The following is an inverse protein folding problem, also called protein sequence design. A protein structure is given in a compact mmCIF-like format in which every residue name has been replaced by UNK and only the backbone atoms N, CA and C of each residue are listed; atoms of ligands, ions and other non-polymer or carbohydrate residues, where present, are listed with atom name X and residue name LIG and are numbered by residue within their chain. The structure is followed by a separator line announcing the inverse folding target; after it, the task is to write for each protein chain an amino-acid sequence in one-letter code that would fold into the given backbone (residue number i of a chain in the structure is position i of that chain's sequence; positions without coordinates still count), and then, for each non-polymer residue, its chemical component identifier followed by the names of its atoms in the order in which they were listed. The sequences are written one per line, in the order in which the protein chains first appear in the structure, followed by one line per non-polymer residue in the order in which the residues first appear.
data_IF_688552375803
#
_entry.id   IF_688552375803
#
_cell.length_a   1.000
_cell.length_b   1.000
_cell.length_c   1.000
_cell.angle_alpha   90.00
_cell.angle_beta   90.00
_cell.angle_gamma   90.00
#
_symmetry.space_group_name_H-M   'P 1'
#
loop_
_entity.id
_entity.type
_entity.pdbx_description
1 polymer ?
#
# COMPACT_ATOMS: atom_id res chain seq x y z
N UNK A 1 -7.21 -6.27 15.10
CA UNK A 1 -7.93 -5.30 15.29
C UNK A 1 -8.10 -5.33 13.46
N UNK A 2 -9.23 -4.99 13.58
CA UNK A 2 -10.05 -4.80 12.07
C UNK A 2 -9.43 -3.61 11.21
N UNK A 3 -9.39 -3.57 10.20
CA UNK A 3 -8.95 -2.43 9.12
C UNK A 3 -9.07 -0.95 9.12
N UNK A 4 -10.01 -0.96 9.81
CA UNK A 4 -10.89 0.10 9.68
C UNK A 4 -10.65 1.04 10.72
N UNK A 5 -10.54 0.54 12.01
CA UNK A 5 -9.72 0.79 13.64
C UNK A 5 -8.24 0.66 13.19
N UNK A 6 -7.69 -0.13 12.38
CA UNK A 6 -5.91 0.41 12.39
C UNK A 6 -5.50 1.70 11.51
N UNK A 7 -6.50 1.98 10.58
CA UNK A 7 -6.23 3.15 9.61
C UNK A 7 -6.61 4.31 10.70
N UNK A 8 -7.73 4.14 11.27
CA UNK A 8 -8.24 5.48 12.19
C UNK A 8 -6.54 5.98 13.31
N UNK A 9 -6.53 4.96 13.76
CA UNK A 9 -4.97 4.88 14.91
C UNK A 9 -4.04 5.52 14.37
N UNK A 10 -3.59 4.81 12.64
CA UNK A 10 -2.67 5.43 12.09
C UNK A 10 -2.72 7.06 11.64
N UNK A 11 -4.17 7.31 11.42
CA UNK A 11 -4.20 8.40 10.92
C UNK A 11 -4.30 9.29 12.05
N UNK A 12 -4.72 9.39 13.45
CA UNK A 12 -4.83 9.89 14.63
C UNK A 12 -3.70 10.12 15.36
N UNK A 13 -2.31 9.25 14.55
CA UNK A 13 -1.30 9.70 15.55
C UNK A 13 -0.07 10.42 14.12
N UNK A 14 -0.45 10.34 13.02
CA UNK A 14 0.17 10.44 11.80
C UNK A 14 -0.33 12.33 11.38
N UNK A 15 -1.56 12.35 11.46
CA UNK A 15 -1.93 13.69 10.81
C UNK A 15 -2.52 13.93 12.43
N UNK A 16 -3.00 13.95 13.17
CA UNK A 16 -3.57 14.90 14.48
C UNK A 16 -2.57 14.87 15.14
N UNK A 17 -1.30 14.23 15.63
CA UNK A 17 -0.53 14.31 16.69
C UNK A 17 0.86 14.70 15.88
N UNK A 18 0.86 14.57 14.89
CA UNK A 18 1.96 15.06 13.94
C UNK A 18 3.19 14.00 14.04
N UNK A 19 2.77 12.55 14.37
CA UNK A 19 3.98 11.87 14.67
C UNK A 19 4.77 11.43 13.47
N UNK A 20 5.65 10.93 13.34
CA UNK A 20 6.34 9.94 12.23
C UNK A 20 6.05 8.36 12.58
N UNK A 21 5.38 7.95 11.94
CA UNK A 21 5.23 6.27 12.23
C UNK A 21 5.87 5.65 11.44
N UNK A 22 6.97 4.40 11.85
CA UNK A 22 7.22 3.47 11.01
C UNK A 22 6.73 2.28 12.03
N UNK A 23 6.15 1.03 11.10
CA UNK A 23 5.29 0.09 11.50
C UNK A 23 6.13 -1.41 10.77
N UNK A 24 6.30 -1.94 11.60
CA UNK A 24 6.89 -3.67 11.32
C UNK A 24 6.22 -4.30 11.05
N UNK A 25 5.74 -4.96 10.00
CA UNK A 25 4.17 -6.11 9.70
C UNK A 25 4.84 -7.08 8.62
N UNK A 26 4.23 -8.28 8.62
CA UNK A 26 4.34 -9.28 7.49
C UNK A 26 3.49 -8.47 6.48
N UNK A 27 4.30 -8.94 5.02
CA UNK A 27 4.21 -8.42 3.88
C UNK A 27 2.43 -8.84 3.33
N UNK A 28 2.59 -9.96 4.33
CA UNK A 28 0.65 -10.95 4.36
C UNK A 28 -0.24 -10.34 4.83
N UNK A 29 -0.17 -9.08 5.64
CA UNK A 29 -1.00 -8.39 6.44
C UNK A 29 -0.76 -6.84 5.82
N UNK A 30 -0.29 -6.43 5.60
CA UNK A 30 0.43 -4.43 4.92
C UNK A 30 -0.58 -3.81 4.22
N UNK A 31 -1.66 -5.15 3.47
CA UNK A 31 -2.32 -4.43 2.27
C UNK A 31 -3.04 -3.66 2.88
N UNK A 32 -4.17 -4.03 4.14
CA UNK A 32 -4.99 -3.13 4.34
C UNK A 32 -5.05 -1.68 4.84
N UNK A 33 -3.74 -1.29 5.18
CA UNK A 33 -2.83 -0.28 5.61
C UNK A 33 -1.90 0.67 4.88
N UNK A 34 -1.23 -0.17 3.78
CA UNK A 34 -0.68 0.55 3.16
C UNK A 34 -1.15 2.02 2.59
N UNK A 35 -2.18 2.55 2.06
CA UNK A 35 -2.48 3.56 1.95
C UNK A 35 -2.63 4.57 2.92
N UNK A 36 -2.03 4.45 4.08
CA UNK A 36 -1.40 5.58 5.39
C UNK A 36 0.35 5.44 5.24
N UNK A 37 0.55 5.17 4.45
CA UNK A 37 2.17 4.97 4.19
C UNK A 37 2.90 5.75 3.07
N UNK A 38 3.63 6.49 3.30
CA UNK A 38 4.32 7.01 1.91
C UNK A 38 5.27 6.65 1.35
N UNK A 39 5.91 5.22 2.36
CA UNK A 39 7.34 4.29 1.82
C UNK A 39 7.10 3.06 2.56
N UNK A 40 7.58 2.08 1.56
CA UNK A 40 7.88 0.70 2.28
C UNK A 40 9.16 0.15 1.94
N UNK A 41 9.44 -0.29 2.83
CA UNK A 41 10.49 -1.34 2.80
C UNK A 41 10.43 -2.61 2.98
N UNK A 42 10.60 -3.51 1.93
CA UNK A 42 10.10 -4.89 1.60
C UNK A 42 11.25 -5.54 2.05
N UNK A 43 11.60 -6.89 2.72
CA UNK A 43 12.83 -7.46 3.45
C UNK A 43 13.11 -8.84 3.02
N UNK A 44 13.23 -9.58 2.12
CA UNK A 44 13.52 -10.98 1.38
C UNK A 44 14.88 -11.76 1.85
N UNK A 45 15.01 -12.02 2.43
CA UNK A 45 15.85 -13.37 3.10
C UNK A 45 16.19 -14.58 2.20
N UNK A 46 17.14 -14.57 1.55
CA UNK A 46 17.52 -15.18 0.15
C UNK A 46 18.57 -16.09 0.53
N UNK A 47 19.10 -17.11 0.15
CA UNK A 47 19.69 -18.47 0.20
C UNK A 47 20.44 -18.41 -0.77
N UNK A 48 21.92 -18.17 -0.46
CA UNK A 48 23.10 -18.44 -1.16
C UNK A 48 24.19 -19.10 -0.94
N UNK A 49 24.86 -19.65 -1.99
CA UNK A 49 26.37 -20.29 -1.83
C UNK A 49 27.48 -19.22 -1.95
N UNK A 50 28.63 -19.41 -0.86
CA UNK A 50 29.53 -18.53 -0.87
C UNK A 50 30.73 -19.24 -0.50
N UNK A 51 31.53 -19.45 -0.92
CA UNK A 51 32.66 -20.33 -0.55
C UNK A 51 32.96 -21.89 -0.05
N UNK A 52 31.71 -22.64 -0.85
CA UNK A 52 31.16 -23.75 -0.62
C UNK A 52 30.31 -23.86 1.02
N UNK A 53 29.62 -22.61 1.43
CA UNK A 53 28.74 -22.25 2.69
C UNK A 53 27.50 -21.88 1.95
N UNK A 54 26.72 -22.17 2.79
CA UNK A 54 25.34 -21.84 2.54
C UNK A 54 25.30 -20.30 3.55
N UNK A 55 25.15 -19.41 2.72
CA UNK A 55 24.80 -17.70 3.33
C UNK A 55 23.41 -17.28 3.08
N UNK A 56 23.27 -16.14 3.71
CA UNK A 56 21.71 -15.36 4.01
C UNK A 56 22.14 -14.16 3.21
N UNK A 57 21.26 -14.01 2.08
CA UNK A 57 21.53 -12.18 1.85
C UNK A 57 19.86 -11.77 2.22
N UNK A 58 19.97 -10.68 2.75
CA UNK A 58 18.86 -9.69 2.82
C UNK A 58 18.98 -8.60 1.33
N UNK A 59 17.65 -9.15 0.76
CA UNK A 59 17.45 -8.26 -0.62
C UNK A 59 16.48 -6.91 0.05
N UNK A 60 16.61 -5.74 -0.36
CA UNK A 60 15.39 -4.75 -0.01
C UNK A 60 14.98 -3.86 -1.26
N UNK A 61 13.97 -4.56 -0.85
CA UNK A 61 13.11 -3.62 -2.27
C UNK A 61 12.48 -1.84 -0.97
N UNK A 62 12.58 -1.12 -1.92
CA UNK A 62 11.89 0.39 -1.37
C UNK A 62 10.86 0.32 -2.59
N UNK A 63 9.70 1.22 -2.14
CA UNK A 63 8.97 1.78 -2.77
C UNK A 63 8.45 2.95 -2.37
N UNK A 64 8.59 3.98 -2.80
CA UNK A 64 7.59 5.71 -2.63
C UNK A 64 5.89 5.05 -3.22
N UNK A 65 5.10 5.75 -1.91
CA UNK A 65 3.65 5.84 -2.50
C UNK A 65 3.59 7.19 -2.72
N UNK A 66 2.86 8.04 -3.98
CA UNK A 66 2.64 8.68 -4.40
C UNK A 66 0.58 9.29 -4.17
N UNK A 67 0.40 9.38 -2.56
CA UNK A 67 -0.67 9.29 -2.35
C UNK A 67 -1.69 9.48 -3.04
N UNK A 68 -1.29 11.12 -3.21
CA UNK A 68 -2.08 11.94 -4.30
C UNK A 68 -1.97 11.49 -5.01
N UNK A 69 -1.44 11.72 -6.24
CA UNK A 69 -1.62 10.89 -7.70
C UNK A 69 -2.45 9.44 -7.71
N UNK A 70 -2.26 9.04 -6.89
CA UNK A 70 -2.81 7.36 -6.54
C UNK A 70 -4.00 7.77 -6.27
N UNK A 71 -4.41 8.85 -5.11
CA UNK A 71 -5.98 8.87 -5.16
C UNK A 71 -6.73 9.73 -6.10
N UNK A 72 -5.91 10.84 -6.59
CA UNK A 72 -6.65 11.19 -8.78
C UNK A 72 -7.15 10.13 -9.38
N UNK A 73 -5.85 9.64 -9.58
CA UNK A 73 -5.81 8.27 -10.41
C UNK A 73 -7.39 7.14 -10.41
N UNK A 74 -7.49 7.12 -9.20
CA UNK A 74 -8.85 6.33 -8.48
C UNK A 74 -9.68 7.10 -8.26
N UNK A 75 -9.83 8.28 -8.35
CA UNK A 75 -11.17 9.24 -8.45
C UNK A 75 -11.53 9.04 -9.67
N UNK A 76 -10.12 9.62 -10.87
CA UNK A 76 -10.88 9.74 -12.44
C UNK A 76 -11.44 8.02 -13.03
N UNK A 77 -10.72 6.86 -12.34
CA UNK A 77 -11.43 5.72 -12.88
C UNK A 77 -12.82 5.55 -12.19
N UNK A 78 -12.92 5.78 -11.36
CA UNK A 78 -14.81 5.60 -10.59
C UNK A 78 -15.08 6.34 -11.47
N UNK A 79 -14.75 7.70 -11.80
CA UNK A 79 -15.68 8.61 -12.71
C UNK A 79 -16.11 8.11 -14.04
N UNK A 80 -14.76 7.41 -14.58
CA UNK A 80 -14.58 6.75 -16.14
C UNK A 80 -15.54 5.59 -15.99
N UNK A 81 -15.78 4.90 -15.09
CA UNK A 81 -16.50 3.80 -14.45
C UNK A 81 -18.01 3.60 -14.25
N UNK A 82 -18.43 4.86 -13.89
CA UNK A 82 -19.61 5.63 -13.59
C UNK A 82 -20.35 5.92 -15.06
N UNK A 83 -18.95 6.55 -16.03
CA UNK A 83 -20.09 7.42 -17.00
C UNK A 83 -20.30 5.80 -17.92
N UNK A 84 -18.83 5.02 -17.87
CA UNK A 84 -18.99 3.68 -19.02
C UNK A 84 -20.49 2.84 -18.63
N UNK A 85 -21.12 2.68 -17.30
CA UNK A 85 -21.86 2.13 -16.81
C UNK A 85 -23.15 2.86 -17.11
N UNK A 86 -23.21 4.16 -17.06
CA UNK A 86 -24.36 5.23 -17.48
C UNK A 86 -24.67 4.47 -19.08
N UNK A 87 -23.89 4.94 -19.98
CA UNK A 87 -23.85 4.47 -21.51
C UNK A 87 -24.22 3.40 -21.57
N UNK A 88 -23.34 2.79 -21.07
CA UNK A 88 -24.09 0.90 -21.45
C UNK A 88 -26.17 0.76 -20.69
N UNK A 89 -25.98 1.39 -20.05
CA UNK A 89 -27.56 1.27 -19.74
C UNK A 89 -28.85 1.86 -20.80
N UNK A 90 -28.09 3.18 -20.97
CA UNK A 90 -28.90 3.84 -21.87
C UNK A 90 -28.86 3.25 -22.92
N UNK A 91 -28.00 2.42 -23.85
CA UNK A 91 -28.42 1.92 -24.96
C UNK A 91 -29.10 0.52 -24.82
N UNK A 92 -29.26 0.19 -23.79
CA UNK A 92 -30.36 -0.77 -23.46
C UNK A 92 -31.66 -0.20 -23.44
N UNK A 93 -32.13 0.86 -23.61
CA UNK A 93 -33.29 1.20 -23.10
C UNK A 93 -33.49 1.81 -24.59
#
# INVERSE_FOLDING_TARGET
MDESRSRAVLRFLSQNMGLQLIVAMPTSKSGAIKPEFDKEYTFSKLQAQADGQTVYLSEVQEKDFKRDAMAQLWTDHAQAAREQARQAFEAQK
#
